data_IF_290370870639
#
_entry.id   IF_290370870639
#
_cell.length_a   1.000
_cell.length_b   1.000
_cell.length_c   1.000
_cell.angle_alpha   90.00
_cell.angle_beta   90.00
_cell.angle_gamma   90.00
#
_symmetry.space_group_name_H-M   'P 1'
#
loop_
_entity.id
_entity.type
_entity.pdbx_description
1 polymer ?
#
# COMPACT_ATOMS: atom_id res chain seq x y z
N UNK A 1 43.28 16.28 9.52
CA UNK A 1 41.94 15.39 9.77
C UNK A 1 40.72 16.18 9.97
N UNK A 2 40.81 17.06 10.48
CA UNK A 2 39.40 18.27 10.87
C UNK A 2 38.62 18.39 9.58
N UNK A 3 39.73 18.87 8.54
CA UNK A 3 38.93 19.61 7.55
C UNK A 3 37.86 18.15 6.72
N UNK A 4 38.07 16.23 7.05
CA UNK A 4 37.28 15.69 6.46
C UNK A 4 36.00 15.44 7.70
N UNK A 5 36.25 16.20 8.96
CA UNK A 5 34.72 15.85 9.80
C UNK A 5 33.70 17.30 9.28
N UNK A 6 34.15 18.42 8.63
CA UNK A 6 33.18 19.10 8.10
C UNK A 6 33.05 19.28 6.73
N UNK A 7 32.51 18.18 6.31
CA UNK A 7 32.23 17.57 4.94
C UNK A 7 30.90 18.95 4.92
N UNK A 8 30.46 19.75 4.09
CA UNK A 8 29.32 20.79 3.87
C UNK A 8 28.40 19.89 3.62
N UNK A 9 27.23 19.66 4.49
CA UNK A 9 26.01 18.94 3.75
C UNK A 9 26.06 19.33 2.12
N UNK A 10 25.75 20.21 1.53
CA UNK A 10 25.49 20.54 -0.01
C UNK A 10 26.36 19.37 -0.89
N UNK A 11 27.70 19.39 -0.19
CA UNK A 11 28.12 17.96 -0.99
C UNK A 11 27.84 16.70 -0.98
N UNK A 12 27.23 16.39 0.21
CA UNK A 12 26.63 14.84 0.29
C UNK A 12 25.14 15.28 -0.05
N UNK A 13 24.23 16.44 -0.37
CA UNK A 13 22.86 16.44 -1.19
C UNK A 13 23.02 16.15 -2.38
N UNK A 14 24.55 16.84 -3.16
CA UNK A 14 24.78 16.93 -4.31
C UNK A 14 25.05 15.78 -4.83
N UNK A 15 25.59 14.76 -4.05
CA UNK A 15 26.54 13.61 -4.24
C UNK A 15 24.90 12.46 -4.63
N UNK A 16 24.22 12.81 -3.69
CA UNK A 16 22.83 12.09 -3.16
C UNK A 16 22.35 12.63 -5.05
N UNK A 17 21.79 13.60 -5.10
CA UNK A 17 21.26 14.66 -6.50
C UNK A 17 21.92 13.68 -7.25
N UNK A 18 22.93 13.77 -8.21
CA UNK A 18 23.78 13.21 -8.49
C UNK A 18 23.68 11.50 -9.31
N UNK A 19 23.44 10.70 -8.00
CA UNK A 19 23.23 9.94 -7.94
C UNK A 19 21.62 9.24 -8.19
N UNK A 20 20.64 9.80 -8.10
CA UNK A 20 19.46 10.01 -7.97
C UNK A 20 19.09 10.07 -9.65
N UNK A 21 19.34 11.19 -10.19
CA UNK A 21 19.74 11.36 -11.99
C UNK A 21 20.16 10.13 -12.42
N UNK A 22 21.40 9.40 -11.97
CA UNK A 22 21.99 8.61 -13.02
C UNK A 22 21.38 7.37 -12.55
N UNK A 23 20.96 7.35 -11.96
CA UNK A 23 20.20 6.11 -11.11
C UNK A 23 18.53 5.85 -12.24
N UNK A 24 18.18 7.18 -12.41
CA UNK A 24 16.96 7.32 -12.93
C UNK A 24 17.22 6.85 -14.88
N UNK A 25 18.36 7.46 -15.36
CA UNK A 25 19.21 7.50 -16.71
C UNK A 25 19.22 5.58 -16.57
N UNK A 26 20.51 5.27 -15.88
CA UNK A 26 20.72 3.85 -16.26
C UNK A 26 19.77 2.90 -15.72
N UNK A 27 18.79 2.66 -16.83
CA UNK A 27 17.62 1.75 -16.50
C UNK A 27 18.28 0.28 -15.93
N UNK A 28 18.84 -0.09 -14.76
CA UNK A 28 18.99 -1.58 -14.59
C UNK A 28 18.01 -2.40 -14.03
N UNK A 29 18.08 -3.57 -13.75
CA UNK A 29 17.10 -4.12 -12.94
C UNK A 29 17.37 -5.04 -12.15
N UNK A 30 16.79 -4.99 -10.99
CA UNK A 30 17.19 -5.35 -9.70
C UNK A 30 16.05 -6.99 -9.27
N UNK A 31 16.84 -7.76 -8.56
CA UNK A 31 15.81 -8.82 -8.98
C UNK A 31 15.07 -8.22 -7.38
N UNK A 32 13.88 -8.61 -6.96
CA UNK A 32 12.49 -8.03 -6.26
C UNK A 32 12.01 -9.04 -5.31
N UNK A 33 13.10 -10.05 -4.59
CA UNK A 33 11.80 -11.43 -4.46
C UNK A 33 11.42 -10.81 -3.51
N UNK A 34 9.96 -11.44 -3.31
CA UNK A 34 8.70 -11.00 -2.37
C UNK A 34 8.88 -11.55 -1.16
N UNK A 35 8.74 -10.46 -0.32
CA UNK A 35 8.72 -10.84 1.42
C UNK A 35 7.68 -11.86 1.51
N UNK A 36 7.53 -12.60 2.98
CA UNK A 36 6.69 -13.69 3.14
C UNK A 36 5.02 -12.84 3.64
N UNK A 37 5.27 -11.33 3.98
CA UNK A 37 3.83 -10.67 4.03
C UNK A 37 3.75 -10.67 3.11
N UNK A 38 4.18 -10.36 1.86
CA UNK A 38 3.75 -9.84 0.61
C UNK A 38 3.25 -10.99 -0.29
N UNK A 39 3.63 -12.17 -0.05
CA UNK A 39 3.28 -13.34 -0.62
C UNK A 39 1.56 -13.74 0.34
N UNK A 40 1.91 -13.53 1.31
CA UNK A 40 0.71 -14.14 2.29
C UNK A 40 -0.40 -13.15 1.47
N UNK A 41 -0.42 -11.61 1.33
CA UNK A 41 -1.63 -11.20 0.48
C UNK A 41 -1.91 -11.74 -0.68
N UNK A 42 -0.64 -11.90 -1.46
CA UNK A 42 -0.73 -12.67 -2.80
C UNK A 42 -1.39 -13.96 -2.87
N UNK A 43 -1.23 -14.79 -2.01
CA UNK A 43 -1.70 -15.94 -2.19
C UNK A 43 -2.71 -16.20 -1.54
N UNK A 44 -3.52 -15.50 -0.59
CA UNK A 44 -4.52 -14.76 -0.33
C UNK A 44 -6.18 -14.65 -1.51
N UNK A 45 -5.42 -13.87 -2.41
CA UNK A 45 -6.37 -13.78 -3.11
C UNK A 45 -6.51 -14.75 -4.31
N UNK A 46 -5.61 -15.14 -4.59
CA UNK A 46 -5.07 -16.20 -5.88
C UNK A 46 -6.30 -17.53 -5.12
N UNK A 47 -6.06 -17.50 -4.06
CA UNK A 47 -6.93 -18.55 -3.48
C UNK A 47 -8.36 -18.16 -3.21
N UNK A 48 -9.06 -17.15 -3.53
CA UNK A 48 -9.92 -16.39 -3.91
C UNK A 48 -10.81 -17.14 -4.75
N UNK A 49 -12.39 -17.75 -4.78
CA UNK A 49 -12.64 -18.10 -6.22
C UNK A 49 -13.36 -16.64 -7.11
N UNK A 50 -13.52 -17.12 -8.47
CA UNK A 50 -14.17 -15.87 -9.17
C UNK A 50 -15.19 -15.69 -8.63
N UNK A 51 -15.63 -14.21 -8.58
CA UNK A 51 -16.44 -13.22 -8.26
C UNK A 51 -17.00 -13.15 -6.26
N UNK A 52 -16.01 -13.75 -6.13
CA UNK A 52 -15.33 -12.50 -4.67
C UNK A 52 -15.43 -11.66 -4.92
N UNK A 53 -16.03 -11.23 -3.48
CA UNK A 53 -16.24 -9.35 -3.18
C UNK A 53 -14.89 -9.39 -2.32
N UNK A 54 -14.37 -8.35 -3.05
CA UNK A 54 -13.28 -7.29 -2.53
C UNK A 54 -12.78 -6.11 -2.32
N UNK A 55 -13.21 -6.15 -0.89
CA UNK A 55 -12.90 -4.29 -0.55
C UNK A 55 -11.26 -3.93 0.01
N UNK A 56 -11.57 -2.59 -0.94
CA UNK A 56 -10.61 -1.89 -0.48
C UNK A 56 -10.68 -0.47 0.07
N UNK A 57 -9.91 -0.28 0.83
CA UNK A 57 -10.08 1.16 1.76
C UNK A 57 -8.55 1.86 1.70
N UNK A 58 -8.69 2.63 0.66
CA UNK A 58 -8.00 3.70 0.31
C UNK A 58 -7.82 5.02 1.26
N UNK A 59 -6.96 4.85 2.62
CA UNK A 59 -7.28 5.29 2.91
C UNK A 59 -5.73 5.57 3.89
N UNK A 60 -5.54 7.03 2.30
CA UNK A 60 -4.28 7.68 2.19
C UNK A 60 -4.58 9.21 1.56
N UNK A 61 -3.39 9.81 1.38
CA UNK A 61 -3.19 11.42 1.30
C UNK A 61 -2.55 11.38 0.17
N UNK A 62 -2.38 12.48 -0.90
CA UNK A 62 -1.02 12.92 -1.65
C UNK A 62 0.24 13.11 -0.98
N UNK A 63 0.41 13.15 0.30
CA UNK A 63 1.36 12.79 1.07
C UNK A 63 2.24 11.65 0.97
N UNK A 64 1.08 10.60 1.32
CA UNK A 64 1.58 9.06 1.25
C UNK A 64 1.42 8.47 -0.21
N UNK A 65 1.24 9.34 -1.48
CA UNK A 65 0.76 8.56 -2.54
C UNK A 65 2.02 8.00 -3.16
N UNK A 66 2.98 8.49 -2.95
CA UNK A 66 4.40 7.57 -3.66
C UNK A 66 4.61 6.27 -2.98
N UNK A 67 4.61 5.77 -2.09
CA UNK A 67 4.04 4.56 -1.42
C UNK A 67 2.78 3.78 -1.73
N UNK A 68 2.01 4.39 -1.70
CA UNK A 68 0.46 3.82 -1.14
C UNK A 68 -0.18 3.73 -2.59
N UNK A 69 -0.30 4.51 -2.94
CA UNK A 69 -0.69 4.31 -4.61
C UNK A 69 -0.17 3.25 -5.50
N UNK A 70 0.91 2.71 -5.71
CA UNK A 70 1.37 1.73 -6.47
C UNK A 70 0.77 0.70 -6.12
N UNK A 71 1.14 0.56 -4.97
CA UNK A 71 0.27 -1.28 -3.83
C UNK A 71 -1.64 -0.90 -4.16
N UNK A 72 -2.12 -0.13 -4.51
CA UNK A 72 -3.62 0.30 -4.83
C UNK A 72 -3.58 -0.52 -5.98
N UNK A 73 -2.89 0.08 -7.36
CA UNK A 73 -3.10 -0.37 -8.66
C UNK A 73 -2.67 -1.30 -8.89
N UNK A 74 -1.07 -2.17 -8.30
CA UNK A 74 -0.48 -3.73 -8.18
C UNK A 74 -1.92 -4.09 -7.72
N UNK A 75 -2.97 -3.92 -6.75
CA UNK A 75 -3.64 -4.84 -6.27
C UNK A 75 -5.05 -5.07 -6.95
N UNK A 76 -5.65 -3.88 -7.57
CA UNK A 76 -6.43 -3.84 -8.78
C UNK A 76 -5.71 -4.38 -9.98
N UNK A 77 -4.57 -4.73 -10.14
CA UNK A 77 -4.44 -5.11 -11.35
C UNK A 77 -4.55 -6.90 -10.56
N UNK A 78 -4.25 -7.44 -10.03
CA UNK A 78 -4.65 -8.54 -9.15
C UNK A 78 -5.98 -9.27 -9.32
N UNK A 79 -6.60 -8.03 -8.73
CA UNK A 79 -8.24 -8.32 -8.57
C UNK A 79 -8.88 -8.54 -9.79
N UNK A 80 -8.84 -7.67 -11.13
CA UNK A 80 -9.27 -7.83 -11.69
C UNK A 80 -8.76 -8.97 -12.43
N UNK A 81 -7.83 -8.82 -12.62
CA UNK A 81 -7.09 -10.23 -13.37
C UNK A 81 -7.82 -11.63 -13.07
N UNK A 82 -8.12 -11.71 -11.99
CA UNK A 82 -8.91 -12.77 -10.96
C UNK A 82 -10.75 -12.73 -11.56
N UNK A 83 -11.29 -12.20 -11.93
CA UNK A 83 -12.78 -11.67 -12.16
C UNK A 83 -13.38 -11.42 -11.05
N UNK A 84 -12.29 -11.11 -9.54
CA UNK A 84 -12.89 -10.62 -8.29
C UNK A 84 -13.58 -9.35 -8.75
N UNK A 85 -14.87 -9.25 -7.66
CA UNK A 85 -15.96 -7.91 -7.68
C UNK A 85 -15.31 -7.27 -6.71
N UNK A 86 -14.64 -5.80 -7.48
CA UNK A 86 -14.00 -4.92 -5.87
C UNK A 86 -14.95 -3.89 -5.59
N UNK A 87 -15.22 -3.39 -4.10
CA UNK A 87 -15.41 -2.67 -3.51
C UNK A 87 -14.56 -1.58 -3.16
N UNK A 88 -14.50 -0.36 -3.63
CA UNK A 88 -13.34 0.82 -2.80
C UNK A 88 -14.64 1.72 -1.77
N UNK A 89 -13.52 2.75 -0.95
CA UNK A 89 -14.27 2.92 0.12
C UNK A 89 -13.22 4.02 0.43
N UNK A 90 -13.25 4.84 1.52
CA UNK A 90 -12.16 5.64 2.38
C UNK A 90 -12.94 6.79 3.28
N UNK A 91 -11.69 6.40 4.19
CA UNK A 91 -11.65 7.37 5.62
C UNK A 91 -11.10 8.41 5.45
N UNK A 92 -10.63 9.08 4.54
CA UNK A 92 -9.63 10.21 4.25
C UNK A 92 -10.68 11.10 2.91
N UNK A 93 -10.55 12.39 3.52
CA UNK A 93 -10.87 13.51 2.49
C UNK A 93 -10.45 13.64 1.06
N UNK A 94 -8.86 13.38 1.51
CA UNK A 94 -7.89 13.56 0.16
C UNK A 94 -8.03 12.54 -0.79
N UNK A 95 -8.61 10.80 -0.53
CA UNK A 95 -7.75 10.12 -0.62
C UNK A 95 -8.96 9.71 -2.33
N UNK A 96 -10.38 10.47 -2.14
CA UNK A 96 -11.50 10.24 -3.15
C UNK A 96 -11.11 10.36 -4.76
N UNK A 97 -10.29 11.39 -4.88
CA UNK A 97 -9.50 11.30 -6.52
C UNK A 97 -8.82 10.13 -6.94
N UNK A 98 -7.66 10.26 -5.90
CA UNK A 98 -6.69 9.08 -5.53
C UNK A 98 -6.87 7.29 -5.76
N UNK A 99 -8.56 7.09 -5.23
CA UNK A 99 -9.03 5.77 -5.33
C UNK A 99 -9.96 5.80 -6.91
N UNK A 100 -10.76 7.11 -7.16
CA UNK A 100 -11.26 6.82 -8.46
C UNK A 100 -10.24 6.79 -9.32
N UNK A 101 -9.10 7.55 -9.45
CA UNK A 101 -7.82 7.65 -10.68
C UNK A 101 -7.52 5.79 -10.21
N UNK A 102 -6.91 5.19 -9.01
CA UNK A 102 -7.00 4.62 -9.41
C UNK A 102 -7.82 2.54 -9.67
N UNK A 103 -8.81 3.00 -9.36
CA UNK A 103 -10.29 2.17 -9.84
C UNK A 103 -10.36 2.09 -11.01
N UNK A 104 -10.15 3.50 -11.53
CA UNK A 104 -11.26 3.58 -12.98
C UNK A 104 -9.90 3.16 -13.95
N UNK A 105 -8.60 3.10 -13.89
CA UNK A 105 -7.38 3.47 -15.12
C UNK A 105 -7.09 2.00 -14.89
N UNK A 106 -7.27 1.19 -13.70
CA UNK A 106 -6.85 0.10 -14.26
C UNK A 106 -7.88 -1.01 -14.69
N UNK A 107 -9.51 -0.52 -13.98
CA UNK A 107 -10.91 -1.33 -14.42
C UNK A 107 -10.90 -1.36 -16.01
N UNK A 108 -10.57 -0.22 -16.42
CA UNK A 108 -10.74 0.54 -18.19
C UNK A 108 -9.41 -0.63 -18.67
N UNK A 109 -8.38 -0.94 -18.24
CA UNK A 109 -7.24 -2.00 -18.88
C UNK A 109 -7.64 -3.21 -19.26
N UNK A 110 -9.00 -4.13 -17.81
CA UNK A 110 -9.62 -4.95 -18.13
C UNK A 110 -11.01 -4.80 -18.63
N UNK A 111 -11.18 -4.00 -19.45
CA UNK A 111 -12.99 -3.93 -19.46
C UNK A 111 -13.93 -3.53 -18.16
N UNK A 112 -13.85 -3.75 -17.33
CA UNK A 112 -14.12 -4.10 -16.11
C UNK A 112 -14.99 -2.96 -16.25
N UNK A 113 -16.36 -2.93 -15.60
CA UNK A 113 -17.45 -1.89 -15.33
C UNK A 113 -17.99 -1.55 -14.19
N UNK A 114 -18.13 -0.15 -14.01
CA UNK A 114 -18.75 0.56 -13.11
C UNK A 114 -19.71 0.08 -12.88
N UNK A 115 -19.86 -0.67 -11.18
CA UNK A 115 -21.26 -0.49 -10.88
C UNK A 115 -21.74 -2.14 -10.94
N UNK A 116 -21.20 -3.19 -12.21
CA UNK A 116 -21.45 -4.41 -12.82
C UNK A 116 -19.78 -5.36 -11.81
N UNK A 117 -18.92 -4.82 -12.23
CA UNK A 117 -17.55 -5.31 -11.84
C UNK A 117 -16.69 -4.69 -10.58
N UNK A 118 -17.00 -3.61 -10.37
CA UNK A 118 -16.35 -2.46 -9.16
C UNK A 118 -17.39 -1.53 -9.03
N UNK A 119 -17.32 -1.15 -7.86
CA UNK A 119 -17.78 0.33 -7.30
C UNK A 119 -16.95 0.92 -6.06
N UNK A 120 -16.84 2.08 -6.58
CA UNK A 120 -16.93 3.40 -5.27
C UNK A 120 -17.75 3.93 -4.76
N UNK A 121 -17.49 3.69 -3.39
CA UNK A 121 -18.57 4.08 -2.62
C UNK A 121 -17.85 5.49 -1.94
N UNK A 122 -16.92 6.18 -2.42
CA UNK A 122 -16.65 7.38 -2.03
C UNK A 122 -15.99 7.59 -0.52
N UNK A 123 -16.12 8.66 -0.07
CA UNK A 123 -15.32 9.21 1.04
C UNK A 123 -16.77 8.91 2.48
N UNK A 124 -16.35 8.42 3.25
CA UNK A 124 -17.55 8.48 4.56
C UNK A 124 -16.91 8.74 5.86
N UNK A 125 -17.16 9.94 6.77
CA UNK A 125 -16.53 9.87 8.14
C UNK A 125 -16.98 8.80 8.95
N UNK A 126 -16.54 8.66 9.95
CA UNK A 126 -17.05 8.07 11.02
C UNK A 126 -15.98 6.98 11.92
N UNK A 127 -14.87 6.43 11.10
CA UNK A 127 -13.92 5.78 11.73
C UNK A 127 -14.70 4.43 12.08
N UNK A 128 -14.34 3.92 13.25
CA UNK A 128 -14.92 2.40 13.89
C UNK A 128 -16.77 2.62 14.13
N UNK A 129 -17.12 3.93 14.00
CA UNK A 129 -18.67 3.77 13.61
C UNK A 129 -19.05 3.64 12.54
N UNK A 130 -17.96 3.59 11.61
CA UNK A 130 -18.84 3.47 9.94
C UNK A 130 -18.19 2.13 9.70
N UNK A 131 -17.10 1.50 9.87
CA UNK A 131 -16.31 0.04 10.19
C UNK A 131 -17.91 -0.65 10.62
N UNK A 132 -18.49 -0.08 11.66
CA UNK A 132 -19.85 -0.94 13.08
C UNK A 132 -20.87 -0.91 11.65
N UNK A 133 -21.34 0.14 11.67
CA UNK A 133 -22.81 0.48 10.67
C UNK A 133 -22.28 0.01 9.15
N UNK A 134 -21.47 -0.55 8.80
CA UNK A 134 -21.20 -1.09 7.30
C UNK A 134 -21.47 -2.53 7.71
N UNK A 135 -21.13 -3.44 8.65
CA UNK A 135 -21.33 -4.63 9.26
C UNK A 135 -22.47 -4.54 9.55
N UNK A 136 -22.97 -3.68 10.12
CA UNK A 136 -24.75 -3.92 9.81
C UNK A 136 -25.72 -3.91 9.01
N UNK A 137 -25.46 -2.95 8.17
CA UNK A 137 -26.05 -2.50 6.85
C UNK A 137 -25.57 -1.35 5.88
N UNK A 138 -24.52 -2.04 4.87
CA UNK A 138 -23.89 -1.61 4.01
C UNK A 138 -24.21 -0.51 3.11
N UNK A 139 -25.38 -0.72 2.42
CA UNK A 139 -26.71 0.73 2.34
C UNK A 139 -26.71 1.28 3.10
N UNK A 140 -26.96 1.21 4.60
CA UNK A 140 -27.74 2.32 5.01
C UNK A 140 -26.31 3.15 5.70
N UNK A 141 -24.87 2.40 5.36
CA UNK A 141 -23.71 3.21 5.57
C UNK A 141 -23.53 4.23 4.78
N UNK A 142 -23.69 3.78 3.82
CA UNK A 142 -23.15 4.10 2.03
C UNK A 142 -24.64 4.19 1.04
N UNK A 143 -25.59 4.82 1.01
CA UNK A 143 -26.91 4.75 0.14
C UNK A 143 -26.53 4.91 -0.85
N UNK A 144 -25.80 5.82 -1.61
CA UNK A 144 -25.32 5.87 -2.94
C UNK A 144 -23.90 6.35 -3.03
N UNK A 145 -23.59 5.47 -4.34
CA UNK A 145 -21.72 5.50 -4.39
C UNK A 145 -21.77 7.16 -4.49
N UNK A 146 -19.75 6.57 -4.75
CA UNK A 146 -19.70 8.47 -5.40
C UNK A 146 -19.75 8.83 -6.32
N UNK A 147 -20.52 7.81 -7.85
CA UNK A 147 -21.16 9.02 -8.41
C UNK A 147 -22.60 9.11 -8.41
N UNK A 148 -23.19 8.97 -7.60
CA UNK A 148 -24.51 9.29 -7.09
C UNK A 148 -25.98 8.20 -7.30
N UNK A 149 -25.19 6.82 -7.74
CA UNK A 149 -26.12 5.89 -7.77
C UNK A 149 -26.44 4.98 -6.58
N UNK A 150 -27.89 4.48 -6.43
CA UNK A 150 -28.33 4.07 -5.23
C UNK A 150 -27.69 2.36 -4.95
N UNK A 151 -27.01 2.76 -4.16
CA UNK A 151 -26.11 1.27 -3.88
C UNK A 151 -26.72 0.11 -4.01
N UNK A 152 -28.29 -0.03 -3.95
CA UNK A 152 -29.16 -1.31 -3.87
C UNK A 152 -29.27 -1.80 -5.12
N UNK A 153 -28.83 -0.68 -6.14
CA UNK A 153 -29.00 -1.12 -7.31
C UNK A 153 -27.80 -1.74 -7.97
N UNK A 154 -27.25 -1.38 -7.27
CA UNK A 154 -25.62 -1.81 -7.89
C UNK A 154 -25.53 -3.30 -7.86
N UNK A 155 -25.34 -3.93 -9.35
CA UNK A 155 -25.34 -5.09 -9.78
C UNK A 155 -23.63 -6.05 -9.06
N UNK A 156 -22.52 -5.39 -8.39
CA UNK A 156 -21.50 -5.30 -7.67
C UNK A 156 -22.00 -5.65 -6.11
N UNK A 157 -22.80 -5.01 -5.60
CA UNK A 157 -22.85 -5.39 -4.15
C UNK A 157 -24.53 -6.21 -3.98
N UNK A 158 -25.14 -7.09 -5.01
CA UNK A 158 -26.22 -7.97 -4.61
C UNK A 158 -25.72 -8.67 -3.96
N UNK A 159 -26.38 -8.90 -3.01
CA UNK A 159 -26.08 -10.01 -2.00
C UNK A 159 -24.59 -9.55 -0.93
N UNK A 160 -24.46 -8.53 -0.77
CA UNK A 160 -23.06 -7.61 -0.02
C UNK A 160 -23.81 -6.74 1.06
N UNK A 161 -25.05 -6.94 1.56
CA UNK A 161 -25.81 -6.60 3.23
C UNK A 161 -24.59 -5.96 3.87
N UNK A 162 -23.80 -6.71 4.00
CA UNK A 162 -23.13 -6.11 5.44
C UNK A 162 -21.40 -6.54 5.14
N UNK A 163 -20.64 -6.55 6.09
CA UNK A 163 -19.21 -6.81 6.14
C UNK A 163 -18.83 -8.39 6.45
N UNK A 164 -20.07 -9.22 6.46
CA UNK A 164 -19.93 -10.63 6.59
C UNK A 164 -19.70 -11.31 5.55
N UNK A 165 -20.27 -10.20 4.12
CA UNK A 165 -20.39 -11.13 2.72
C UNK A 165 -19.29 -10.55 2.14
N UNK A 166 -18.36 -10.00 2.38
CA UNK A 166 -17.10 -9.42 2.23
C UNK A 166 -16.00 -10.57 2.21
N UNK A 167 -15.20 -11.15 1.06
CA UNK A 167 -14.37 -12.60 1.48
C UNK A 167 -12.94 -11.89 1.83
N UNK A 168 -12.42 -10.31 1.21
CA UNK A 168 -11.12 -10.09 1.61
C UNK A 168 -11.07 -8.39 1.58
N UNK A 169 -10.90 -7.54 2.94
CA UNK A 169 -10.74 -6.59 2.83
C UNK A 169 -8.91 -6.17 3.21
N UNK A 170 -8.10 -5.10 2.02
CA UNK A 170 -7.47 -4.65 2.20
C UNK A 170 -7.26 -3.11 2.49
N UNK A 171 -7.01 -2.69 3.33
CA UNK A 171 -6.53 -1.11 4.24
C UNK A 171 -5.15 -0.95 3.33
N UNK A 172 -5.30 0.01 2.59
CA UNK A 172 -4.39 1.19 2.50
C UNK A 172 -3.86 1.90 2.95
N UNK A 173 -3.05 2.04 4.23
CA UNK A 173 -3.36 3.21 5.11
C UNK A 173 -2.05 3.79 5.69
N UNK A 174 -2.35 5.18 5.46
CA UNK A 174 -1.11 6.44 6.04
C UNK A 174 -1.73 6.62 7.55
N UNK A 175 -1.93 5.67 8.39
CA UNK A 175 -2.42 6.12 9.85
C UNK A 175 -3.46 4.48 10.07
N UNK A 176 -4.32 4.93 11.33
CA UNK A 176 -4.64 4.41 12.38
C UNK A 176 -5.44 3.33 11.75
N UNK A 177 -5.99 3.42 10.63
CA UNK A 177 -7.16 2.38 10.21
C UNK A 177 -7.09 1.43 9.77
N UNK A 178 -5.14 0.88 9.87
CA UNK A 178 -5.59 -1.09 10.13
C UNK A 178 -5.49 -1.43 11.29
N UNK A 179 -5.92 -0.69 12.26
CA UNK A 179 -5.94 -1.50 13.79
C UNK A 179 -7.52 -0.79 13.87
N UNK A 180 -8.13 -0.15 13.44
CA UNK A 180 -9.95 -0.23 13.56
C UNK A 180 -10.36 -1.01 12.28
N UNK A 181 -10.11 -1.55 11.52
CA UNK A 181 -10.46 -2.75 11.30
C UNK A 181 -10.08 -4.13 11.68
N UNK A 182 -8.92 -3.99 12.01
CA UNK A 182 -8.96 -5.58 12.99
C UNK A 182 -10.00 -5.27 13.97
N UNK A 183 -10.04 -4.10 15.09
CA UNK A 183 -10.57 -4.33 16.06
C UNK A 183 -12.39 -4.14 15.78
N UNK A 184 -12.73 -3.32 15.02
CA UNK A 184 -14.40 -3.57 14.85
C UNK A 184 -14.85 -4.09 13.41
N UNK A 185 -13.77 -4.41 12.58
CA UNK A 185 -14.01 -4.88 11.47
C UNK A 185 -13.87 -6.63 11.43
N UNK A 186 -12.50 -7.17 11.37
CA UNK A 186 -11.99 -8.41 10.87
C UNK A 186 -12.76 -8.99 12.39
N UNK A 187 -12.43 -8.71 13.69
CA UNK A 187 -12.86 -9.45 14.64
C UNK A 187 -13.94 -9.83 14.82
N UNK A 188 -15.10 -9.17 14.05
CA UNK A 188 -16.61 -9.23 14.32
C UNK A 188 -17.65 -9.72 13.49
N UNK A 189 -16.81 -9.22 11.72
CA UNK A 189 -17.39 -10.25 11.02
C UNK A 189 -16.12 -11.29 10.36
N UNK A 190 -15.54 -11.56 10.95
CA UNK A 190 -14.76 -12.44 9.91
C UNK A 190 -14.03 -12.92 8.92
N UNK A 191 -14.15 -11.44 7.96
CA UNK A 191 -13.47 -11.71 6.64
C UNK A 191 -11.87 -11.37 7.12
N UNK A 192 -11.56 -11.67 5.43
CA UNK A 192 -10.42 -11.80 5.80
C UNK A 192 -9.41 -10.63 5.57
N UNK A 193 -8.20 -9.77 6.47
CA UNK A 193 -8.03 -8.73 6.35
C UNK A 193 -6.42 -8.99 5.37
N UNK A 194 -6.03 -8.35 4.85
CA UNK A 194 -4.35 -7.73 4.48
C UNK A 194 -4.38 -6.28 4.63
N UNK A 195 -3.14 -5.32 4.81
CA UNK A 195 -2.87 -4.02 4.83
C UNK A 195 -1.42 -3.61 3.59
N UNK A 196 -1.76 -2.73 3.55
CA UNK A 196 -0.36 -1.45 2.76
C UNK A 196 -0.30 -0.33 3.21
N UNK A 197 0.80 -0.02 3.94
CA UNK A 197 1.08 1.03 4.84
C UNK A 197 2.65 1.75 4.02
N UNK A 198 2.47 2.89 4.80
CA UNK A 198 3.65 3.58 4.93
C UNK A 198 4.99 2.55 5.48
N UNK A 199 6.52 2.93 4.59
CA UNK A 199 7.61 2.20 5.42
C UNK A 199 7.34 2.58 6.74
N UNK A 200 6.99 3.43 7.54
CA UNK A 200 7.55 4.43 8.79
C UNK A 200 6.26 3.35 9.66
N UNK A 201 5.32 2.93 9.21
CA UNK A 201 4.13 1.78 9.90
C UNK A 201 4.41 0.39 9.87
N UNK A 202 4.98 0.25 9.21
CA UNK A 202 5.37 -1.76 8.90
C UNK A 202 5.69 -1.94 10.10
N UNK A 203 6.60 -1.72 10.77
CA UNK A 203 6.77 -2.57 12.18
C UNK A 203 5.83 -2.53 13.09
N UNK A 204 4.97 -1.31 13.23
CA UNK A 204 4.07 -1.94 14.27
C UNK A 204 2.88 -2.95 13.74
N UNK A 205 3.04 -3.36 12.47
CA UNK A 205 1.87 -4.11 12.16
C UNK A 205 2.17 -5.41 12.39
N UNK A 206 3.53 -5.60 12.45
CA UNK A 206 4.35 -6.88 12.89
C UNK A 206 3.34 -7.92 13.89
N UNK A 207 3.02 -7.78 15.17
CA UNK A 207 2.45 -7.82 15.83
C UNK A 207 0.50 -9.00 15.00
N UNK A 208 0.23 -8.20 14.60
CA UNK A 208 -1.10 -8.28 14.16
C UNK A 208 -1.15 -9.40 12.47
N UNK A 209 0.40 -9.26 12.19
CA UNK A 209 1.03 -10.70 11.43
C UNK A 209 1.16 -11.96 11.65
N UNK A 210 1.95 -11.82 13.41
CA UNK A 210 2.46 -12.80 13.99
C UNK A 210 1.38 -13.72 14.67
N UNK A 211 0.11 -12.50 14.72
CA UNK A 211 -1.14 -13.14 15.74
C UNK A 211 -2.42 -14.00 14.78
N UNK A 212 -1.62 -13.78 13.20
CA UNK A 212 -2.97 -13.89 11.45
C UNK A 212 -3.94 -13.13 12.16
N UNK A 213 -4.02 -11.81 12.40
CA UNK A 213 -5.29 -10.89 12.64
C UNK A 213 -5.13 -10.24 11.10
N UNK A 214 -3.59 -10.37 10.44
CA UNK A 214 -3.16 -9.80 8.97
C UNK A 214 -3.27 -11.09 8.22
N UNK A 215 -3.83 -11.21 7.27
CA UNK A 215 -3.17 -12.34 6.41
C UNK A 215 -2.02 -12.20 5.13
N UNK A 216 -1.39 -10.91 5.54
CA UNK A 216 -0.57 -10.45 4.92
C UNK A 216 -0.20 -8.46 5.13
N UNK A 217 1.14 -8.05 3.98
CA UNK A 217 1.59 -6.51 4.73
C UNK A 217 2.19 -6.66 3.74
N UNK A 218 1.77 -5.26 3.11
CA UNK A 218 2.82 -4.40 2.11
C UNK A 218 3.51 -3.52 2.50
N UNK A 219 4.48 -3.28 2.89
CA UNK A 219 5.22 -2.12 3.68
C UNK A 219 6.32 -1.15 2.68
N UNK A 220 5.73 0.08 2.61
CA UNK A 220 6.23 1.23 1.90
C UNK A 220 6.62 0.62 0.46
N UNK A 221 7.28 1.99 -0.55
CA UNK A 221 7.74 1.15 -1.90
C UNK A 221 8.12 0.15 -2.15
N UNK A 222 8.71 -0.56 -0.73
CA UNK A 222 9.45 -2.31 -1.72
C UNK A 222 8.30 -3.20 -1.44
N UNK A 223 7.41 -2.87 -0.31
CA UNK A 223 6.02 -4.00 -0.40
C UNK A 223 5.48 -3.87 -1.72
N UNK A 224 5.16 -2.63 -2.46
CA UNK A 224 4.29 -2.35 -3.43
C UNK A 224 5.15 -3.17 -4.84
N UNK A 225 6.90 -2.63 -5.12
CA UNK A 225 7.89 -3.30 -5.98
C UNK A 225 7.48 -5.30 -5.69
N UNK A 226 7.77 -5.59 -4.92
CA UNK A 226 7.24 -6.82 -4.53
C UNK A 226 6.27 -7.47 -5.01
N UNK A 227 5.11 -6.62 -4.86
CA UNK A 227 3.77 -6.96 -5.12
C UNK A 227 3.55 -6.73 -6.92
N UNK A 228 3.89 -5.73 -7.40
CA UNK A 228 4.18 -5.69 -8.30
C UNK A 228 4.71 -6.65 -8.98
N UNK A 229 6.10 -6.99 -9.12
CA UNK A 229 6.99 -7.96 -9.48
C UNK A 229 6.15 -9.37 -9.32
N UNK A 230 5.35 -9.47 -8.36
CA UNK A 230 4.75 -10.83 -8.09
C UNK A 230 3.08 -11.04 -9.23
N UNK A 231 2.51 -9.91 -9.27
CA UNK A 231 1.25 -9.81 -9.86
C UNK A 231 2.01 -9.77 -11.28
N UNK A 232 3.27 -10.27 -11.83
CA UNK A 232 3.53 -9.30 -13.65
C UNK A 232 3.70 -8.13 -14.11
N UNK A 233 3.08 -7.05 -12.93
CA UNK A 233 3.00 -5.59 -13.80
C UNK A 233 3.65 -4.61 -13.02
N UNK A 234 5.13 -4.87 -13.63
CA UNK A 234 5.78 -3.63 -12.81
C UNK A 234 5.90 -2.92 -13.62
N UNK A 235 5.70 -1.72 -12.47
CA UNK A 235 5.65 -0.25 -12.52
C UNK A 235 5.89 0.68 -12.22
N UNK A 236 5.48 1.58 -11.24
CA UNK A 236 6.31 2.37 -11.06
C UNK A 236 6.81 2.43 -9.33
N UNK A 237 6.43 1.49 -8.48
CA UNK A 237 7.11 0.84 -7.63
C UNK A 237 8.94 0.14 -8.08
N UNK A 238 8.41 -0.73 -8.31
CA UNK A 238 9.27 -1.63 -8.88
C UNK A 238 10.87 -0.17 -9.58
N UNK A 239 10.39 0.89 -10.74
CA UNK A 239 11.29 1.88 -11.03
C UNK A 239 11.87 2.21 -9.82
N UNK A 240 11.24 3.21 -8.96
CA UNK A 240 11.54 3.46 -7.62
C UNK A 240 12.26 3.19 -7.07
N UNK A 241 12.44 1.53 -6.77
CA UNK A 241 13.81 0.74 -5.94
C UNK A 241 15.01 0.96 -6.70
N UNK A 242 15.06 1.18 -7.57
CA UNK A 242 16.60 1.37 -8.57
C UNK A 242 17.11 2.84 -7.76
N UNK A 243 16.55 4.06 -7.51
CA UNK A 243 16.88 5.06 -6.80
C UNK A 243 17.42 5.13 -5.52
N UNK A 244 16.31 4.42 -4.56
CA UNK A 244 16.08 4.11 -3.98
C UNK A 244 17.49 3.04 -3.53
N UNK A 245 17.76 1.93 -3.77
CA UNK A 245 18.89 0.84 -3.68
C UNK A 245 20.30 1.51 -3.96
N UNK A 246 20.51 2.53 -4.84
CA UNK A 246 21.64 3.34 -4.62
C UNK A 246 22.09 4.34 -3.75
N UNK A 247 20.91 4.85 -3.35
CA UNK A 247 20.73 6.29 -2.57
C UNK A 247 21.51 5.20 -1.12
N UNK A 248 20.79 4.15 -0.46
CA UNK A 248 20.82 3.32 0.48
C UNK A 248 22.36 2.93 0.25
N UNK A 249 22.97 2.03 -0.65
CA UNK A 249 24.10 1.95 -0.80
C UNK A 249 25.22 3.24 -0.53
N UNK A 250 24.80 4.39 -1.03
CA UNK A 250 25.80 5.33 -0.63
C UNK A 250 25.80 6.11 0.60
N UNK A 251 24.44 6.15 1.44
CA UNK A 251 24.66 6.18 2.82
C UNK A 251 25.43 5.55 3.53
N UNK A 252 25.20 3.84 3.35
CA UNK A 252 25.66 2.66 3.86
C UNK A 252 27.45 3.57 3.71
N UNK A 253 28.13 3.35 2.38
CA UNK A 253 29.75 4.20 2.48
C UNK A 253 29.60 5.05 3.14
N UNK A 254 28.89 6.31 3.47
CA UNK A 254 28.87 7.68 4.47
C UNK A 254 29.21 7.37 5.37
N UNK A 255 28.29 6.33 6.35
CA UNK A 255 28.67 5.16 7.46
C UNK A 255 29.41 4.56 7.46
N UNK A 256 30.14 4.10 6.76
CA UNK A 256 31.11 3.71 7.20
C UNK A 256 32.82 4.24 7.04
N UNK A 257 32.64 5.46 6.17
CA UNK A 257 33.89 5.99 5.75
C UNK A 257 33.76 6.91 6.96
N UNK A 258 32.60 7.73 7.75
CA UNK A 258 32.62 8.51 9.06
C UNK A 258 33.34 7.61 10.08
N UNK A 259 32.43 6.05 9.96
CA UNK A 259 33.13 5.57 11.35
C UNK A 259 34.46 5.35 11.45
N UNK A 260 35.20 4.83 10.22
CA UNK A 260 36.35 5.05 9.94
C UNK A 260 37.28 6.16 10.53
N UNK A 261 36.61 7.27 10.09
CA UNK A 261 37.58 8.78 10.82
C UNK A 261 37.22 8.59 12.11
N UNK A 262 36.14 8.23 12.60
CA UNK A 262 36.28 8.43 14.10
C UNK A 262 36.84 7.15 14.94
N UNK A 263 37.00 6.22 14.09
CA UNK A 263 38.11 5.25 15.19
C UNK A 263 39.16 5.54 14.84
N UNK A 264 39.54 6.28 13.58
CA UNK A 264 41.12 6.55 13.37
C UNK A 264 41.63 8.01 14.34
N UNK A 265 40.69 9.33 14.12
CA UNK A 265 41.01 10.20 15.07
C UNK A 265 40.82 10.28 16.86
N UNK A 266 40.31 9.06 17.05
CA UNK A 266 40.10 8.51 18.69
C UNK A 266 41.54 8.39 18.72
N UNK A 267 41.88 7.06 18.06
CA UNK A 267 43.57 6.10 18.24
C UNK A 267 44.48 7.73 18.11
N UNK A 268 44.19 8.58 17.38
CA UNK A 268 45.25 9.76 17.41
C UNK A 268 45.44 10.60 18.46
N UNK A 269 44.09 10.73 18.98
CA UNK A 269 44.42 11.19 20.27
C UNK A 269 44.87 10.49 21.98
N UNK A 270 44.85 9.35 21.76
CA UNK A 270 44.74 8.60 22.92
C UNK A 270 46.19 7.85 22.52
N UNK A 271 47.01 7.88 21.52
CA UNK A 271 48.49 7.81 21.25
C UNK A 271 49.29 9.09 21.79
#
# INVERSE_FOLDING_TARGET
>A
MERFLRIDRRIIFAIITVAVIVSLILRFELPIPPSEPVQGVYEKIESLPKGSHVMIAFDYDPSSKEELQPMAIAFLHHCFSRDLKVIGMTHYTGAPGLADQAMTSVANQYQKKNGEDYAFLGYKPGAASLVINMGENLYSAFPKDFYGNDTTTLPVLQGVDSLREIDFLFDLAAGTTIETWIVFGKEKYKFELGAGCTAVMGPDMYPFLQSKQLAGLLGGLKGAAEYEALVGKKANAVSGMRPQSVVHVIIILFVIFGNIIYFTTRRARHA
#
